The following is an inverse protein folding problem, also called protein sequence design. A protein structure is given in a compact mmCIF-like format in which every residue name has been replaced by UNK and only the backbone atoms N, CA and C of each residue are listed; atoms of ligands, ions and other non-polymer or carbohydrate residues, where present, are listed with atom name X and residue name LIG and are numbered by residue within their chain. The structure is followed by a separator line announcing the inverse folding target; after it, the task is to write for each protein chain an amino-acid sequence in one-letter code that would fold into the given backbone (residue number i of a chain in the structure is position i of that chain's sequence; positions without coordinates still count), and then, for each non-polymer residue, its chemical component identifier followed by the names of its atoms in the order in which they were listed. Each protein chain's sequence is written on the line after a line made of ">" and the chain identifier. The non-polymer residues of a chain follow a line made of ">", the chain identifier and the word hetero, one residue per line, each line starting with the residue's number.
data_IF_980112237818
#
_entry.id   IF_980112237818
#
_cell.length_a   1.000
_cell.length_b   1.000
_cell.length_c   1.000
_cell.angle_alpha   90.00
_cell.angle_beta   90.00
_cell.angle_gamma   90.00
#
_symmetry.space_group_name_H-M   'P 1'
#
loop_
_entity.id
_entity.type
_entity.pdbx_description
1 polymer ?
#
# COMPACT_ATOMS: atom_id res chain seq x y z
N UNK A 1 5.18 -9.41 7.59
CA UNK A 1 5.58 -10.46 8.09
C UNK A 1 5.35 -11.35 9.68
N UNK A 2 5.40 -10.00 10.13
CA UNK A 2 4.91 -10.28 11.80
C UNK A 2 3.39 -10.98 11.29
N UNK A 3 2.43 -10.26 10.96
CA UNK A 3 1.08 -10.66 10.69
C UNK A 3 0.83 -12.33 10.20
N UNK A 4 1.53 -12.75 9.55
CA UNK A 4 2.05 -13.68 8.80
C UNK A 4 2.19 -15.13 9.62
N UNK A 5 2.82 -14.41 10.25
CA UNK A 5 3.81 -15.72 11.20
C UNK A 5 2.35 -15.54 12.70
N UNK A 6 1.60 -14.98 12.18
CA UNK A 6 0.24 -15.28 13.60
C UNK A 6 0.60 -14.52 14.76
N UNK A 7 1.96 -12.99 14.65
CA UNK A 7 2.34 -12.23 15.67
C UNK A 7 1.56 -10.92 15.37
N UNK A 8 1.79 -10.17 16.85
CA UNK A 8 1.15 -8.76 16.55
C UNK A 8 1.88 -8.38 15.79
N UNK A 9 0.99 -7.37 14.68
CA UNK A 9 1.76 -6.26 13.83
C UNK A 9 2.64 -5.46 14.29
N UNK A 10 2.09 -5.25 15.71
CA UNK A 10 2.80 -3.98 17.12
C UNK A 10 3.83 -4.50 17.75
N UNK A 11 4.11 -6.30 17.43
CA UNK A 11 5.39 -6.90 18.20
C UNK A 11 6.86 -6.33 18.09
N UNK A 12 7.24 -5.93 18.89
CA UNK A 12 8.69 -4.99 19.44
C UNK A 12 9.45 -6.62 20.18
N UNK A 13 9.20 -7.85 20.74
CA UNK A 13 10.00 -8.38 20.88
C UNK A 13 11.04 -9.21 20.14
N UNK A 14 12.17 -8.88 20.79
CA UNK A 14 13.28 -9.95 19.75
C UNK A 14 12.90 -10.94 19.45
N UNK A 15 12.46 -12.15 19.84
CA UNK A 15 12.65 -13.26 19.90
C UNK A 15 11.25 -12.93 18.41
N UNK A 16 10.32 -12.43 17.96
CA UNK A 16 9.43 -12.33 17.16
C UNK A 16 10.12 -11.32 16.13
N UNK A 17 10.90 -10.41 16.22
CA UNK A 17 11.94 -9.94 15.24
C UNK A 17 12.74 -11.06 14.43
N UNK A 18 13.85 -11.95 15.46
CA UNK A 18 14.28 -12.66 14.62
C UNK A 18 13.43 -14.09 14.25
N UNK A 19 12.10 -13.97 14.45
CA UNK A 19 11.37 -15.08 13.70
C UNK A 19 11.15 -14.10 12.97
N UNK A 20 10.87 -13.02 12.08
CA UNK A 20 10.49 -12.75 10.68
C UNK A 20 11.96 -12.65 10.19
N UNK A 21 12.89 -12.34 10.94
CA UNK A 21 14.39 -12.60 9.98
C UNK A 21 14.83 -13.61 9.22
N UNK A 22 14.27 -14.96 10.01
CA UNK A 22 14.88 -15.97 9.23
C UNK A 22 13.84 -16.29 8.14
N UNK A 23 12.64 -15.81 8.42
CA UNK A 23 11.84 -16.04 7.51
C UNK A 23 12.13 -15.00 6.12
N UNK A 24 12.35 -13.86 6.41
CA UNK A 24 13.05 -13.34 5.33
C UNK A 24 13.98 -13.60 4.88
N UNK A 25 14.65 -13.86 5.61
CA UNK A 25 16.44 -14.61 4.76
C UNK A 25 16.07 -15.71 3.91
N UNK A 26 14.74 -16.64 4.25
CA UNK A 26 14.61 -17.76 3.28
C UNK A 26 14.27 -17.16 2.18
N UNK A 27 13.35 -16.20 1.72
CA UNK A 27 13.02 -15.65 0.57
C UNK A 27 13.92 -14.91 -0.24
N UNK A 28 14.94 -14.18 0.69
CA UNK A 28 16.07 -13.33 0.36
C UNK A 28 16.45 -14.07 -1.01
N UNK A 29 16.84 -14.87 -1.80
CA UNK A 29 17.63 -15.44 -3.12
C UNK A 29 16.42 -14.88 -3.89
N UNK A 30 15.48 -15.03 -3.92
CA UNK A 30 14.28 -15.43 -4.52
C UNK A 30 13.76 -13.40 -5.17
N UNK A 31 14.22 -12.73 -4.04
CA UNK A 31 14.30 -11.47 -4.48
C UNK A 31 14.87 -10.39 -5.12
N UNK A 32 14.90 -9.95 -6.28
CA UNK A 32 15.22 -9.94 -7.46
C UNK A 32 15.97 -8.07 -6.99
N UNK A 33 14.51 -7.11 -6.62
CA UNK A 33 14.83 -5.75 -6.33
C UNK A 33 13.83 -4.93 -5.04
N UNK A 34 14.18 -4.10 -4.55
CA UNK A 34 13.47 -3.52 -2.97
C UNK A 34 13.53 -2.00 -3.83
N UNK A 35 11.79 -2.02 -4.88
CA UNK A 35 11.63 -0.89 -5.17
C UNK A 35 9.83 -0.62 -5.14
N UNK A 36 9.99 0.42 -4.58
CA UNK A 36 7.82 0.04 -4.38
C UNK A 36 7.74 1.30 -6.08
N UNK A 37 8.60 2.11 -6.39
CA UNK A 37 8.28 2.72 -7.39
C UNK A 37 8.56 2.15 -9.05
N UNK A 38 9.77 1.01 -9.13
CA UNK A 38 9.44 0.50 -10.37
C UNK A 38 8.67 -0.66 -10.74
N UNK A 39 8.51 -1.02 -9.34
CA UNK A 39 7.03 -1.98 -9.48
C UNK A 39 5.91 -1.82 -10.17
N UNK A 40 5.61 -0.90 -10.30
CA UNK A 40 4.68 -0.53 -11.55
C UNK A 40 4.58 -1.01 -12.84
N UNK A 41 6.07 -0.51 -13.08
CA UNK A 41 6.62 -0.20 -14.44
C UNK A 41 6.65 -2.10 -14.92
N UNK A 42 7.80 -2.51 -14.02
CA UNK A 42 8.17 -3.71 -14.23
C UNK A 42 6.52 -4.34 -14.30
N UNK A 43 6.06 -4.55 -13.78
CA UNK A 43 4.79 -5.97 -13.67
C UNK A 43 3.63 -5.43 -14.77
N UNK A 44 3.78 -4.23 -15.35
CA UNK A 44 2.99 -3.92 -16.86
C UNK A 44 3.50 -4.04 -17.82
N UNK A 45 5.41 -4.14 -17.84
CA UNK A 45 6.49 -4.50 -18.87
C UNK A 45 6.06 -6.26 -18.89
N UNK A 46 5.54 -6.81 -18.21
CA UNK A 46 6.11 -8.48 -17.75
C UNK A 46 7.13 -9.02 -17.07
N UNK A 47 8.18 -8.13 -16.92
CA UNK A 47 10.13 -8.20 -16.25
C UNK A 47 9.49 -8.61 -14.78
N UNK A 48 8.84 -8.50 -14.46
CA UNK A 48 8.37 -8.95 -12.73
C UNK A 48 7.38 -9.54 -12.57
N UNK A 49 7.32 -10.96 -12.50
CA UNK A 49 5.99 -11.56 -12.15
C UNK A 49 5.44 -11.58 -11.20
N UNK A 50 6.40 -11.42 -9.40
CA UNK A 50 5.23 -11.17 -8.52
C UNK A 50 5.94 -9.72 -7.88
N UNK A 51 4.87 -9.21 -7.17
CA UNK A 51 5.52 -7.74 -6.04
C UNK A 51 4.62 -7.59 -5.49
N UNK A 52 5.28 -7.60 -4.41
CA UNK A 52 4.67 -7.03 -2.48
C UNK A 52 4.55 -5.21 -3.16
N UNK A 53 3.30 -4.93 -3.53
CA UNK A 53 2.65 -3.53 -3.56
C UNK A 53 1.63 -3.44 -3.25
N UNK A 54 1.08 -1.41 -3.12
CA UNK A 54 0.22 -0.98 -2.64
C UNK A 54 -0.94 -1.91 -4.01
N UNK A 55 -2.12 -1.62 -3.72
CA UNK A 55 -3.46 -2.05 -4.48
C UNK A 55 -3.69 -1.13 -5.59
N UNK A 56 -3.49 0.38 -5.00
CA UNK A 56 -3.48 1.11 -6.56
C UNK A 56 -2.63 1.30 -7.37
N UNK A 57 -1.08 1.12 -6.94
CA UNK A 57 -0.64 0.43 -7.86
C UNK A 57 -0.52 -0.35 -9.00
N UNK A 58 -0.84 -1.35 -8.50
CA UNK A 58 -0.97 -2.93 -9.18
C UNK A 58 -2.41 -2.19 -10.19
N UNK A 59 -3.34 -2.22 -9.40
CA UNK A 59 -4.18 -1.84 -10.75
C UNK A 59 -3.92 -0.26 -11.21
N UNK A 60 -3.22 0.41 -11.29
CA UNK A 60 -2.29 0.96 -12.47
C UNK A 60 -1.38 -0.15 -13.76
N UNK A 61 -0.87 -0.68 -13.00
CA UNK A 61 -0.14 -1.58 -13.62
C UNK A 61 -0.90 -2.45 -14.72
N UNK A 62 -2.09 -2.83 -13.81
CA UNK A 62 -3.18 -3.44 -14.63
C UNK A 62 -3.89 -2.90 -15.99
N UNK A 63 -4.24 -1.69 -15.44
CA UNK A 63 -3.95 -0.74 -16.78
C UNK A 63 -3.34 -0.27 -17.60
N UNK A 64 -2.02 0.11 -17.59
CA UNK A 64 -0.93 0.27 -18.55
C UNK A 64 -0.34 -1.48 -19.31
N UNK A 65 -0.14 -2.45 -18.85
CA UNK A 65 -0.63 -3.95 -19.59
C UNK A 65 -1.96 -4.07 -20.46
N UNK A 66 -2.97 -3.47 -20.42
CA UNK A 66 -4.07 -3.65 -21.27
C UNK A 66 -3.85 -2.68 -21.96
N UNK A 67 -3.42 -1.45 -21.99
CA UNK A 67 -3.46 -0.65 -22.73
C UNK A 67 -2.01 -0.62 -23.89
N UNK A 68 -0.95 -1.31 -23.22
CA UNK A 68 0.47 -1.47 -24.11
C UNK A 68 -0.08 -3.02 -25.01
N UNK A 69 -1.21 -3.68 -24.58
CA UNK A 69 -1.77 -4.92 -25.80
C UNK A 69 -0.48 -5.98 -26.04
N UNK A 70 0.77 -6.22 -25.02
CA UNK A 70 1.26 -6.77 -25.02
C UNK A 70 1.58 -7.94 -24.57
N UNK A 71 0.44 -8.39 -24.08
CA UNK A 71 -0.35 -10.31 -23.78
C UNK A 71 0.45 -10.10 -22.47
N UNK A 72 0.47 -9.08 -21.45
CA UNK A 72 0.97 -8.93 -19.76
C UNK A 72 -0.61 -8.79 -19.10
N UNK A 73 -0.61 -9.73 -18.23
CA UNK A 73 -2.12 -10.05 -17.63
C UNK A 73 -1.46 -9.50 -15.83
N UNK A 74 -1.89 -8.57 -15.35
CA UNK A 74 -1.33 -8.00 -14.04
C UNK A 74 -2.75 -8.69 -13.39
N UNK A 75 -2.67 -9.01 -12.57
CA UNK A 75 -3.89 -9.08 -11.18
C UNK A 75 -3.52 -9.00 -9.71
N UNK A 76 -4.33 -8.08 -8.75
CA UNK A 76 -4.17 -8.24 -7.58
C UNK A 76 -4.33 -9.25 -6.79
N UNK A 77 -3.78 -9.74 -5.81
CA UNK A 77 -4.30 -10.71 -5.13
C UNK A 77 -4.16 -10.37 -3.28
N UNK A 78 -5.15 -9.70 -2.49
CA UNK A 78 -4.95 -9.41 -1.20
C UNK A 78 -4.73 -10.89 -0.25
N UNK A 79 -4.31 -11.01 0.23
CA UNK A 79 -3.73 -12.37 1.04
C UNK A 79 -4.98 -12.87 1.86
N UNK A 80 -5.27 -14.42 2.26
CA UNK A 80 -6.68 -14.91 2.71
C UNK A 80 -5.89 -14.59 4.35
N UNK A 81 -5.32 -14.13 4.89
CA UNK A 81 -4.79 -13.89 6.23
C UNK A 81 -5.58 -12.28 6.56
N UNK A 82 -5.44 -11.54 5.56
CA UNK A 82 -6.01 -10.02 5.95
C UNK A 82 -4.68 -9.02 5.00
N UNK A 83 -5.30 -8.27 4.79
CA UNK A 83 -4.01 -7.18 3.99
C UNK A 83 -3.70 -5.84 5.03
N UNK A 84 -2.56 -5.31 4.86
CA UNK A 84 -2.41 -4.39 5.50
C UNK A 84 -3.69 -2.73 5.08
N UNK A 85 -3.77 -2.47 5.88
CA UNK A 85 -4.75 -1.15 5.83
C UNK A 85 -3.63 -0.14 5.79
N UNK A 86 -3.61 0.82 4.89
CA UNK A 86 -3.03 2.13 5.25
C UNK A 86 -3.65 3.11 4.93
N UNK A 87 -3.65 4.48 5.57
CA UNK A 87 -4.55 5.46 5.12
C UNK A 87 -3.45 6.23 4.98
N UNK A 88 -3.57 7.78 3.81
CA UNK A 88 -3.04 8.57 3.76
C UNK A 88 -3.45 9.60 4.07
N UNK A 89 -2.81 10.55 4.92
CA UNK A 89 -4.10 11.58 5.50
C UNK A 89 -2.96 13.28 4.88
N UNK A 90 -3.97 14.09 5.16
CA UNK A 90 -2.90 15.37 5.05
C UNK A 90 -3.03 15.93 6.99
N UNK A 91 -1.64 16.41 6.89
CA UNK A 91 -1.87 17.06 8.44
C UNK A 91 -1.21 18.60 8.04
N UNK A 92 -1.57 20.10 8.61
CA UNK A 92 -1.08 20.79 9.04
C UNK A 92 -0.15 21.32 10.16
N UNK A 93 1.22 21.13 10.04
CA UNK A 93 1.84 21.49 11.30
C UNK A 93 1.23 22.21 12.28
N UNK A 94 1.70 22.39 13.07
CA UNK A 94 1.17 23.63 14.34
C UNK A 94 1.86 24.91 14.19
N UNK A 95 3.19 24.65 13.78
CA UNK A 95 4.03 25.68 13.47
C UNK A 95 3.98 26.55 11.68
N UNK A 96 3.78 25.97 10.72
CA UNK A 96 3.23 26.18 9.66
C UNK A 96 2.45 27.58 9.09
N UNK A 97 3.52 28.01 8.44
CA UNK A 97 3.21 30.07 8.45
C UNK A 97 2.33 30.20 7.48
N UNK A 98 1.52 29.19 6.72
CA UNK A 98 0.73 29.23 5.89
C UNK A 98 -0.65 28.67 6.25
N UNK A 99 -1.17 28.47 7.26
CA UNK A 99 -2.32 27.44 7.75
C UNK A 99 -3.38 27.83 6.82
N UNK A 100 -3.78 28.91 6.40
CA UNK A 100 -4.96 29.31 5.73
C UNK A 100 -5.19 29.00 4.06
N UNK A 101 -4.00 28.90 3.38
CA UNK A 101 -3.73 28.59 1.94
C UNK A 101 -3.82 26.98 2.35
N UNK A 102 -3.27 26.11 3.63
CA UNK A 102 -3.58 24.96 3.45
C UNK A 102 -4.51 24.36 3.57
N UNK A 103 -5.74 25.00 4.47
CA UNK A 103 -6.80 24.85 4.94
C UNK A 103 -7.84 24.43 3.61
N UNK A 104 -7.23 26.08 2.65
CA UNK A 104 -8.27 26.41 1.42
C UNK A 104 -7.49 24.72 0.57
N UNK A 105 -6.23 24.69 0.58
CA UNK A 105 -5.81 23.15 -0.20
C UNK A 105 -6.62 21.92 -0.25
N UNK A 106 -6.59 21.97 1.37
CA UNK A 106 -7.38 20.46 1.84
C UNK A 106 -8.81 20.38 1.53
N UNK A 107 -9.65 21.50 1.27
CA UNK A 107 -11.05 21.67 1.44
C UNK A 107 -11.47 21.54 -0.38
N UNK A 108 -10.16 22.15 -1.04
CA UNK A 108 -10.16 21.74 -2.07
C UNK A 108 -9.89 20.79 -2.92
N UNK A 109 -9.01 19.46 -2.38
CA UNK A 109 -8.91 18.50 -2.61
C UNK A 109 -10.18 17.43 -2.01
N UNK A 110 -11.13 17.83 -1.39
CA UNK A 110 -11.94 16.67 -0.20
C UNK A 110 -13.43 17.28 -1.62
N UNK A 111 -13.21 18.36 -2.53
CA UNK A 111 -14.52 18.36 -2.88
C UNK A 111 -14.38 17.17 -3.74
N UNK A 112 -16.39 16.41 -3.34
CA UNK A 112 -16.52 15.15 -4.52
C UNK A 112 -16.06 15.41 -6.08
N UNK A 113 -15.94 16.24 -6.49
CA UNK A 113 -15.60 16.04 -8.21
C UNK A 113 -13.75 15.92 -8.29
N UNK A 114 -13.49 16.90 -7.17
CA UNK A 114 -11.95 16.39 -7.18
C UNK A 114 -11.26 15.62 -6.88
N UNK A 115 -11.84 14.74 -5.46
CA UNK A 115 -11.30 13.41 -4.86
C UNK A 115 -12.28 12.68 -6.17
N UNK A 116 -12.73 12.42 -6.31
CA UNK A 116 -13.10 11.70 -7.55
C UNK A 116 -12.12 11.34 -9.02
N UNK A 117 -11.91 12.43 -9.40
CA UNK A 117 -10.96 12.57 -10.42
C UNK A 117 -9.32 11.88 -9.82
N UNK A 118 -8.75 12.12 -8.76
CA UNK A 118 -8.10 11.50 -7.74
C UNK A 118 -7.93 9.98 -7.84
N UNK A 119 -9.15 9.54 -7.34
CA UNK A 119 -9.41 8.16 -7.48
C UNK A 119 -9.62 7.13 -8.61
N UNK A 120 -10.12 8.16 -10.17
CA UNK A 120 -9.93 7.59 -11.06
C UNK A 120 -8.95 7.60 -11.54
N UNK A 121 -7.73 8.03 -11.11
CA UNK A 121 -6.23 8.49 -11.57
C UNK A 121 -5.48 7.37 -10.72
N UNK A 122 -5.95 7.37 -9.69
CA UNK A 122 -4.61 6.52 -8.95
C UNK A 122 -4.90 5.25 -8.82
N UNK A 123 -6.52 4.85 -8.83
CA UNK A 123 -7.10 3.69 -8.36
C UNK A 123 -7.09 3.22 -7.10
N UNK A 124 -6.83 4.29 -5.98
CA UNK A 124 -7.14 4.16 -4.74
C UNK A 124 -8.88 4.42 -3.99
N UNK A 125 -9.34 4.23 -3.17
CA UNK A 125 -10.65 4.48 -2.59
C UNK A 125 -10.42 5.47 -1.76
N UNK A 126 -11.21 6.51 -1.71
CA UNK A 126 -11.03 8.03 -1.05
C UNK A 126 -12.21 7.43 0.54
N UNK A 127 -12.32 8.43 1.26
CA UNK A 127 -12.91 8.79 2.41
C UNK A 127 -14.26 9.71 1.98
N UNK A 128 -14.40 9.82 1.03
CA UNK A 128 -15.64 11.05 0.81
C UNK A 128 -16.62 10.47 -0.04
N UNK A 129 -18.09 9.89 0.76
CA UNK A 129 -18.74 9.13 -0.24
C UNK A 129 -19.31 10.01 -1.31
N UNK A 130 -19.76 11.13 -1.18
CA UNK A 130 -19.97 12.08 -2.10
C UNK A 130 -19.58 11.79 -3.52
N UNK A 131 -18.46 11.61 -3.95
CA UNK A 131 -17.72 11.80 -4.86
C UNK A 131 -17.92 10.11 -5.57
N UNK A 132 -18.37 9.14 -4.97
CA UNK A 132 -18.61 8.11 -5.50
C UNK A 132 -19.75 7.70 -7.00
N UNK A 133 -20.47 8.58 -7.22
CA UNK A 133 -21.22 9.00 -8.33
C UNK A 133 -20.58 9.46 -9.81
N UNK A 134 -19.13 10.13 -9.09
CA UNK A 134 -18.37 10.29 -10.30
C UNK A 134 -17.10 9.48 -10.22
N UNK A 135 -17.04 8.15 -9.46
CA UNK A 135 -15.77 7.60 -9.73
C UNK A 135 -16.25 6.24 -10.85
N UNK A 136 -15.47 6.15 -11.86
CA UNK A 136 -15.29 5.02 -12.69
C UNK A 136 -15.95 3.86 -12.10
N UNK A 137 -17.48 3.67 -12.92
CA UNK A 137 -17.79 1.95 -11.90
C UNK A 137 -17.63 0.86 -11.86
N UNK A 138 -16.55 0.81 -12.86
CA UNK A 138 -15.58 -0.25 -13.00
C UNK A 138 -15.13 -0.66 -11.39
N UNK A 139 -14.03 0.73 -11.62
CA UNK A 139 -13.13 0.92 -9.93
C UNK A 139 -13.70 1.41 -8.84
N UNK A 140 -15.17 1.64 -8.87
CA UNK A 140 -16.10 1.51 -7.63
C UNK A 140 -16.46 0.03 -6.88
N UNK A 141 -16.81 -1.02 -8.38
CA UNK A 141 -17.02 -1.88 -7.65
C UNK A 141 -15.70 -3.63 -7.33
N UNK A 142 -15.09 -2.60 -7.60
CA UNK A 142 -13.41 -3.64 -7.71
C UNK A 142 -12.88 -3.84 -6.00
N UNK A 143 -13.62 -4.89 -5.36
CA UNK A 143 -12.84 -4.79 -3.68
C UNK A 143 -11.42 -4.58 -3.67
N UNK A 144 -10.57 -4.82 -4.44
CA UNK A 144 -9.24 -4.13 -4.75
C UNK A 144 -8.88 -3.31 -4.49
N UNK A 145 -10.04 -2.27 -5.15
CA UNK A 145 -9.47 -0.63 -5.09
C UNK A 145 -11.10 0.02 -3.30
N UNK A 146 -12.03 -0.34 -3.71
CA UNK A 146 -13.02 -0.43 -2.41
C UNK A 146 -13.18 -1.35 -1.79
N UNK A 147 -12.58 -2.18 -1.20
CA UNK A 147 -12.92 -3.07 -0.21
C UNK A 147 -14.18 -2.76 0.63
N UNK A 148 -15.04 -4.05 0.76
CA UNK A 148 -15.89 -4.82 1.33
C UNK A 148 -15.95 -4.28 2.87
N UNK A 149 -16.35 -4.10 3.69
CA UNK A 149 -16.69 -4.43 4.94
C UNK A 149 -16.13 -5.71 5.87
N UNK A 150 -16.74 -7.13 5.01
CA UNK A 150 -15.76 -8.46 4.91
C UNK A 150 -14.34 -7.80 4.78
N UNK A 151 -13.85 -7.48 3.91
CA UNK A 151 -12.38 -7.26 3.28
C UNK A 151 -11.78 -6.30 4.51
N UNK A 152 -12.49 -5.18 4.69
CA UNK A 152 -11.97 -4.49 5.64
C UNK A 152 -11.82 -5.37 6.92
N UNK A 153 -12.78 -5.89 7.60
CA UNK A 153 -12.87 -6.97 8.62
C UNK A 153 -11.73 -8.09 9.25
N UNK A 154 -11.18 -7.71 7.90
CA UNK A 154 -9.62 -8.74 8.03
C UNK A 154 -8.71 -8.59 7.79
N UNK A 155 -8.74 -6.72 7.49
CA UNK A 155 -7.73 -6.36 7.22
C UNK A 155 -6.87 -5.79 8.66
N UNK A 156 -5.50 -5.65 8.19
CA UNK A 156 -5.31 -4.90 10.18
C UNK A 156 -4.14 -3.69 9.73
N UNK A 157 -4.21 -3.03 10.98
CA UNK A 157 -3.33 -1.61 10.60
C UNK A 157 -2.61 -1.85 12.14
N UNK A 158 -0.92 -1.69 11.72
CA UNK A 158 -0.27 -1.98 12.97
C UNK A 158 -0.29 -0.24 14.04
N UNK A 159 0.16 -1.02 15.12
CA UNK A 159 -0.24 0.45 16.07
C UNK A 159 0.93 1.26 16.06
N UNK A 160 1.40 1.87 17.00
CA UNK A 160 2.77 3.26 16.70
C UNK A 160 3.79 2.16 17.47
N UNK A 161 5.41 2.39 16.86
CA UNK A 161 5.94 1.70 17.84
C UNK A 161 7.03 2.85 17.98
N UNK A 162 7.45 2.85 19.24
CA UNK A 162 8.60 3.45 19.99
C UNK A 162 10.01 3.25 19.36
N UNK A 163 10.64 4.56 19.70
CA UNK A 163 12.37 4.74 18.79
C UNK A 163 13.02 3.22 18.56
N UNK A 164 12.88 3.14 20.04
CA UNK A 164 14.08 1.69 20.26
C UNK A 164 13.78 0.65 19.40
N UNK A 165 12.22 -0.21 19.39
CA UNK A 165 11.95 -1.14 18.09
C UNK A 165 12.06 -0.72 16.75
N UNK A 166 11.46 0.82 16.75
CA UNK A 166 11.48 1.28 15.26
C UNK A 166 13.62 0.84 14.99
N UNK A 167 14.16 1.20 15.93
CA UNK A 167 15.89 1.36 14.96
C UNK A 167 15.83 -0.29 15.11
N UNK A 168 15.29 -1.79 16.16
CA UNK A 168 15.69 -2.77 15.38
C UNK A 168 15.45 -3.51 14.34
N UNK A 169 13.85 -2.57 14.06
CA UNK A 169 13.30 -3.09 12.88
C UNK A 169 13.99 -2.48 11.78
N UNK A 170 14.40 -1.61 11.93
CA UNK A 170 15.32 -0.85 10.88
C UNK A 170 16.17 -1.53 10.37
N UNK A 171 17.72 -1.87 11.65
CA UNK A 171 18.79 -2.79 11.59
C UNK A 171 18.46 -4.03 11.18
N UNK A 172 17.11 -4.92 11.10
CA UNK A 172 16.86 -6.01 10.49
C UNK A 172 16.50 -6.01 9.16
N UNK A 173 15.97 -4.91 8.61
CA UNK A 173 15.19 -4.33 7.23
C UNK A 173 16.55 -4.63 6.56
N UNK A 174 17.64 -3.44 7.43
CA UNK A 174 19.20 -3.40 6.68
C UNK A 174 19.70 -4.52 5.98
N UNK A 175 19.84 -5.42 7.43
CA UNK A 175 20.76 -6.51 7.00
C UNK A 175 20.06 -7.89 5.63
N UNK A 176 18.50 -7.64 5.84
CA UNK A 176 17.98 -8.34 4.66
C UNK A 176 17.78 -8.09 3.63
N UNK A 177 17.83 -6.36 3.60
CA UNK A 177 18.54 -6.08 2.26
C UNK A 177 19.97 -6.06 1.26
N UNK A 178 21.06 -6.04 2.08
CA UNK A 178 22.14 -6.09 2.21
C UNK A 178 22.65 -7.57 1.99
N UNK A 179 21.63 -8.59 2.13
CA UNK A 179 21.92 -10.02 2.47
C UNK A 179 22.02 -10.28 0.79
N UNK A 180 23.06 -11.20 0.69
CA UNK A 180 22.98 -11.97 -0.94
C UNK A 180 22.72 -13.53 -1.31
#
# INVERSE_FOLDING_TARGET
>A
MLHYLGLSPSSTSASDLAAVERTLMAIRPYIRTFSVTSALDTLANGSTCLALAFSGNVLQAVVRAKAANRGVNVAYYAPKGGAQASFDVLAIPNDAPNKDAANTFINFILRPEIIADVSNVTRYANAVPASHPMIDPALLKDPNAFPTDKEMATSYTPGPVTLTPKMARNQMWKRFKEAR
#
